data_IF_940473294691
#
_entry.id   IF_940473294691
#
_cell.length_a   1.000
_cell.length_b   1.000
_cell.length_c   1.000
_cell.angle_alpha   90.00
_cell.angle_beta   90.00
_cell.angle_gamma   90.00
#
_symmetry.space_group_name_H-M   'P 1'
#
loop_
_entity.id
_entity.type
_entity.pdbx_description
1 polymer ?
#
# COMPACT_ATOMS: atom_id res chain seq x y z
N UNK A 1 -9.48 4.15 -10.05
CA UNK A 1 -10.79 3.21 -8.61
C UNK A 1 -11.32 4.80 -7.76
N UNK A 2 -12.43 4.90 -7.46
CA UNK A 2 -12.68 5.83 -6.49
C UNK A 2 -13.18 5.06 -5.26
N UNK A 3 -12.23 6.00 -4.21
CA UNK A 3 -12.67 5.08 -2.87
C UNK A 3 -12.79 6.94 -1.85
N UNK A 4 -13.85 6.20 -1.38
CA UNK A 4 -15.03 7.10 -0.66
C UNK A 4 -15.06 6.53 0.85
N UNK A 5 -14.80 7.04 1.99
CA UNK A 5 -15.08 6.83 3.10
C UNK A 5 -16.05 8.14 3.90
N UNK A 6 -17.01 7.03 4.66
CA UNK A 6 -18.56 8.24 5.53
C UNK A 6 -18.45 7.79 6.64
N UNK A 7 -18.24 8.73 7.51
CA UNK A 7 -17.87 8.40 9.05
C UNK A 7 -17.21 7.31 9.45
N UNK A 8 -16.22 6.87 8.57
CA UNK A 8 -15.25 6.01 8.92
C UNK A 8 -14.57 5.78 10.56
N UNK A 9 -14.79 4.87 11.26
CA UNK A 9 -14.57 4.08 12.68
C UNK A 9 -13.95 3.03 12.55
N UNK A 10 -12.79 3.08 13.61
CA UNK A 10 -12.42 1.82 14.46
C UNK A 10 -11.78 1.79 15.10
N UNK A 11 -12.75 0.95 16.56
CA UNK A 11 -12.10 1.00 18.13
C UNK A 11 -11.60 -0.20 17.56
N UNK A 12 -10.89 -0.41 18.58
CA UNK A 12 -10.01 -1.49 19.18
C UNK A 12 -10.54 -2.49 20.69
N UNK A 13 -10.89 -3.09 21.01
CA UNK A 13 -11.24 -3.39 22.54
C UNK A 13 -9.94 -4.06 23.23
N UNK A 14 -9.30 -3.60 23.95
CA UNK A 14 -7.97 -4.28 24.67
C UNK A 14 -7.99 -4.52 26.15
N UNK A 15 -8.57 -5.92 26.19
CA UNK A 15 -9.20 -5.96 27.58
C UNK A 15 -10.37 -4.96 28.49
N UNK A 16 -10.28 -4.46 29.32
CA UNK A 16 -11.28 -3.46 29.61
C UNK A 16 -11.28 -1.86 29.13
N UNK A 17 -9.89 -1.78 27.77
CA UNK A 17 -9.55 -0.71 27.49
C UNK A 17 -10.83 -0.90 26.57
N UNK A 18 -10.40 0.52 25.83
CA UNK A 18 -11.25 0.99 24.31
C UNK A 18 -10.50 1.97 23.53
N UNK A 19 -9.82 1.96 22.51
CA UNK A 19 -8.81 2.72 21.68
C UNK A 19 -10.09 2.61 20.33
N UNK A 20 -10.00 4.08 20.27
CA UNK A 20 -10.83 4.58 18.73
C UNK A 20 -9.10 4.77 18.00
N UNK A 21 -8.70 3.93 16.91
CA UNK A 21 -7.89 4.11 16.66
C UNK A 21 -8.16 5.14 14.73
N UNK A 22 -9.11 5.48 14.73
CA UNK A 22 -9.76 6.10 13.47
C UNK A 22 -11.24 6.18 13.99
N UNK A 23 -11.46 7.54 13.65
CA UNK A 23 -13.02 8.47 14.31
C UNK A 23 -13.43 9.30 13.34
N UNK A 24 -14.43 8.57 12.35
CA UNK A 24 -15.44 9.40 12.41
C UNK A 24 -14.88 9.77 10.48
N UNK A 25 -13.68 9.18 10.02
CA UNK A 25 -12.53 9.78 9.00
C UNK A 25 -13.66 9.61 7.41
N UNK A 26 -13.75 11.16 7.04
CA UNK A 26 -14.38 11.23 5.50
C UNK A 26 -12.85 11.42 4.54
N UNK A 27 -13.21 10.96 3.97
CA UNK A 27 -11.96 10.64 2.94
C UNK A 27 -12.53 10.39 1.45
N UNK A 28 -12.21 11.04 0.52
CA UNK A 28 -12.40 11.44 -1.25
C UNK A 28 -11.40 11.05 -2.37
N UNK A 29 -11.33 10.29 -2.81
CA UNK A 29 -10.40 10.28 -3.92
C UNK A 29 -10.56 9.61 -4.95
N UNK A 30 -10.45 10.08 -6.49
CA UNK A 30 -10.44 9.04 -7.50
C UNK A 30 -9.86 9.16 -9.04
N UNK A 31 -8.64 10.35 -8.69
CA UNK A 31 -7.54 10.00 -9.97
C UNK A 31 -6.27 9.48 -9.52
N UNK A 32 -5.36 9.23 -9.91
CA UNK A 32 -4.25 9.14 -10.07
C UNK A 32 -3.41 10.03 -9.32
N UNK A 33 -3.36 10.21 -8.08
CA UNK A 33 -2.68 11.23 -6.62
C UNK A 33 -1.99 10.57 -5.88
N UNK A 34 -1.10 11.18 -5.67
CA UNK A 34 0.00 10.64 -5.10
C UNK A 34 -0.98 11.58 -3.15
N UNK A 35 -1.09 10.84 -2.36
CA UNK A 35 -1.80 11.57 -0.94
C UNK A 35 -0.75 10.80 -0.10
N UNK A 36 -0.01 11.64 0.63
CA UNK A 36 0.32 11.46 1.84
C UNK A 36 -0.36 11.65 3.38
N UNK A 37 -0.60 10.65 4.00
CA UNK A 37 -1.03 10.62 5.52
C UNK A 37 0.13 10.83 6.57
N UNK A 38 -0.02 11.92 7.18
CA UNK A 38 1.23 12.13 8.16
C UNK A 38 0.61 12.25 9.93
N UNK A 39 1.19 12.03 10.37
CA UNK A 39 1.29 11.80 11.80
C UNK A 39 1.50 11.28 12.88
N UNK A 40 1.72 11.66 14.24
CA UNK A 40 2.45 10.76 14.99
C UNK A 40 2.37 9.17 15.29
N UNK A 41 3.48 8.42 15.99
CA UNK A 41 3.21 7.31 16.00
C UNK A 41 2.25 6.93 16.84
N UNK A 42 1.30 5.49 16.33
CA UNK A 42 0.16 5.37 17.31
C UNK A 42 -1.60 6.32 16.92
N UNK A 43 -1.35 7.35 16.06
CA UNK A 43 -2.32 8.24 15.51
C UNK A 43 -3.51 7.40 14.99
N UNK A 44 -3.33 6.11 14.29
CA UNK A 44 -3.68 5.80 13.48
C UNK A 44 -4.09 5.11 11.79
N UNK A 45 -2.43 5.88 11.44
CA UNK A 45 -2.48 5.95 9.49
C UNK A 45 -2.84 4.66 9.78
N UNK A 46 -1.50 3.52 10.15
CA UNK A 46 -2.16 2.05 9.31
C UNK A 46 -3.09 1.86 9.45
N UNK A 47 -3.72 1.70 10.77
CA UNK A 47 -5.11 1.54 10.94
C UNK A 47 -5.87 1.99 9.89
N UNK A 48 -5.95 3.12 9.12
CA UNK A 48 -6.68 3.98 8.20
C UNK A 48 -6.66 3.17 6.87
N UNK A 49 -5.10 2.85 6.89
CA UNK A 49 -4.76 2.01 4.98
C UNK A 49 -5.31 0.73 5.48
N UNK A 50 -5.13 -0.08 6.65
CA UNK A 50 -5.63 -1.52 6.39
C UNK A 50 -7.04 -1.31 6.34
N UNK A 51 -8.30 -0.09 6.68
CA UNK A 51 -9.42 -0.16 6.17
C UNK A 51 -9.86 0.19 4.88
N UNK A 52 -8.59 1.03 4.41
CA UNK A 52 -8.93 1.68 2.88
C UNK A 52 -8.67 0.17 2.14
N UNK A 53 -7.50 -0.18 2.44
CA UNK A 53 -7.17 -1.50 1.78
C UNK A 53 -7.93 -2.85 1.87
N UNK A 54 -9.25 -2.89 2.55
CA UNK A 54 -9.65 -4.04 2.96
C UNK A 54 -9.14 -5.00 3.34
N UNK A 55 -8.29 -4.79 4.30
CA UNK A 55 -7.32 -6.01 5.05
C UNK A 55 -7.94 -6.03 6.82
N UNK A 56 -8.75 -4.84 7.50
CA UNK A 56 -9.54 -4.68 7.91
C UNK A 56 -10.95 -4.23 8.13
N UNK A 57 -12.01 -4.56 9.21
CA UNK A 57 -13.24 -4.00 8.73
C UNK A 57 -13.64 -2.86 9.61
N UNK A 58 -14.27 -2.19 9.30
CA UNK A 58 -14.73 -0.81 10.11
C UNK A 58 -15.55 -1.19 11.59
N UNK A 59 -15.45 -1.13 12.73
CA UNK A 59 -16.61 -0.89 13.50
C UNK A 59 -17.80 -0.04 13.25
N UNK A 60 -17.68 0.91 12.56
CA UNK A 60 -18.66 1.87 12.37
C UNK A 60 -18.75 2.72 11.13
N UNK A 61 -19.26 3.20 10.29
CA UNK A 61 -19.24 4.13 8.97
C UNK A 61 -18.70 3.28 7.53
N UNK A 62 -18.85 3.52 6.72
CA UNK A 62 -18.51 2.83 5.14
C UNK A 62 -17.28 3.16 4.51
N UNK A 63 -16.87 2.26 3.78
CA UNK A 63 -16.25 2.40 2.50
C UNK A 63 -16.76 2.07 0.98
N UNK A 64 -16.64 2.86 0.59
CA UNK A 64 -17.37 2.80 -1.03
C UNK A 64 -16.29 2.47 -1.87
N UNK A 65 -16.53 1.74 -2.69
CA UNK A 65 -15.17 1.66 -4.34
C UNK A 65 -16.16 1.52 -5.89
N UNK A 66 -15.93 2.59 -6.11
CA UNK A 66 -16.42 2.95 -7.17
C UNK A 66 -18.17 2.86 -6.70
N UNK A 67 -18.35 3.79 -6.02
CA UNK A 67 -19.91 3.53 -5.17
C UNK A 67 -20.50 2.10 -4.94
N UNK A 68 -19.77 1.57 -4.83
CA UNK A 68 -20.44 0.24 -4.34
C UNK A 68 -19.91 -0.26 -2.76
N UNK A 69 -20.49 -0.15 -1.86
CA UNK A 69 -20.33 -0.66 -0.33
C UNK A 69 -19.36 -1.14 0.06
N UNK A 70 -18.38 -1.81 0.90
CA UNK A 70 -17.63 -2.61 0.68
C UNK A 70 -18.38 -3.88 1.69
N UNK A 71 -19.22 -3.31 2.76
CA UNK A 71 -19.85 -3.97 3.65
C UNK A 71 -21.05 -4.94 2.59
N UNK A 72 -21.61 -4.49 1.89
CA UNK A 72 -22.31 -5.45 1.44
C UNK A 72 -21.23 -6.29 0.18
N UNK A 73 -20.49 -6.42 -0.20
CA UNK A 73 -19.20 -7.45 -0.56
C UNK A 73 -19.31 -8.40 0.05
N UNK A 74 -19.18 -10.04 -0.20
CA UNK A 74 -18.43 -10.85 0.35
C UNK A 74 -17.12 -11.07 0.29
N UNK A 75 -16.40 -11.87 1.39
CA UNK A 75 -15.31 -12.01 1.52
C UNK A 75 -14.59 -12.70 0.43
N UNK A 76 -15.03 -12.98 -0.85
CA UNK A 76 -14.66 -13.11 -2.11
C UNK A 76 -14.30 -12.14 -2.91
N UNK A 77 -15.39 -11.42 -2.57
CA UNK A 77 -15.11 -9.91 -3.56
C UNK A 77 -14.30 -9.04 -3.18
N UNK A 78 -14.23 -8.93 -2.13
CA UNK A 78 -13.14 -7.99 -1.35
C UNK A 78 -11.94 -8.64 -1.46
N UNK A 79 -11.47 -10.04 -1.41
CA UNK A 79 -10.28 -10.73 -1.65
C UNK A 79 -9.89 -10.12 -2.82
N UNK A 80 -11.18 -10.40 -4.05
CA UNK A 80 -10.98 -9.84 -5.48
C UNK A 80 -10.03 -8.77 -5.98
N UNK A 81 -10.77 -7.70 -4.92
CA UNK A 81 -10.43 -6.27 -5.12
C UNK A 81 -9.10 -6.22 -4.73
N UNK A 82 -8.83 -6.76 -3.21
CA UNK A 82 -7.71 -6.30 -3.23
C UNK A 82 -6.55 -6.90 -4.09
N UNK A 83 -6.61 -8.34 -4.47
CA UNK A 83 -5.73 -9.21 -5.08
C UNK A 83 -5.35 -8.19 -6.36
N UNK A 84 -6.48 -7.84 -7.34
CA UNK A 84 -6.60 -7.44 -8.76
C UNK A 84 -6.49 -5.58 -8.57
N UNK A 85 -6.72 -4.81 -7.81
CA UNK A 85 -7.12 -3.72 -7.96
C UNK A 85 -5.80 -2.93 -7.10
N UNK A 86 -5.54 -3.61 -5.85
CA UNK A 86 -4.38 -3.16 -4.84
C UNK A 86 -3.36 -3.64 -4.94
N UNK A 87 -2.20 -2.44 -4.90
CA UNK A 87 -1.03 -3.21 -4.42
C UNK A 87 -0.20 -2.98 -2.94
N UNK A 88 0.56 -3.13 -2.03
CA UNK A 88 0.67 -3.21 -0.93
C UNK A 88 2.01 -3.19 -0.35
N UNK A 89 2.60 -2.14 0.06
CA UNK A 89 4.15 -1.68 0.52
C UNK A 89 4.19 -2.02 1.61
N UNK A 90 5.00 -2.76 2.53
CA UNK A 90 5.07 -2.61 3.93
C UNK A 90 6.27 -1.88 4.31
N UNK A 91 6.56 -1.69 5.69
CA UNK A 91 8.11 -1.23 6.37
C UNK A 91 8.53 -2.27 6.53
N UNK A 92 8.09 -3.42 7.07
CA UNK A 92 8.76 -4.36 7.41
C UNK A 92 9.16 -5.57 5.83
N UNK A 93 8.34 -4.94 4.53
CA UNK A 93 8.45 -5.74 3.22
C UNK A 93 7.65 -6.86 3.16
N UNK A 94 7.52 -7.69 3.77
CA UNK A 94 6.33 -8.45 3.90
C UNK A 94 7.08 -10.04 2.67
N UNK A 95 7.76 -10.06 2.78
CA UNK A 95 8.34 -10.85 1.67
C UNK A 95 8.85 -12.29 2.44
N UNK A 96 8.41 -13.13 1.42
CA UNK A 96 8.21 -14.56 1.63
C UNK A 96 9.39 -15.66 1.74
N UNK A 97 9.95 -15.84 3.00
CA UNK A 97 11.60 -15.72 2.65
C UNK A 97 12.11 -17.22 2.52
N UNK A 98 11.00 -17.93 2.26
CA UNK A 98 10.98 -19.19 1.55
C UNK A 98 11.09 -19.11 -0.15
N UNK A 99 10.86 -18.01 -0.65
CA UNK A 99 10.80 -17.30 -1.96
C UNK A 99 11.79 -16.92 -2.35
N UNK A 100 12.45 -16.77 -3.72
CA UNK A 100 13.24 -15.73 -3.83
C UNK A 100 12.50 -14.49 -4.47
N UNK A 101 13.33 -13.43 -4.85
CA UNK A 101 12.62 -12.52 -5.57
C UNK A 101 11.33 -12.36 -6.73
N UNK A 102 11.98 -13.31 -7.96
CA UNK A 102 11.07 -13.55 -8.86
C UNK A 102 9.67 -14.08 -8.31
N UNK A 103 9.69 -15.34 -7.15
CA UNK A 103 9.00 -16.35 -6.65
C UNK A 103 8.15 -15.05 -5.65
N UNK A 104 8.40 -14.28 -5.24
CA UNK A 104 7.61 -13.35 -4.20
C UNK A 104 6.78 -12.12 -5.46
N UNK A 105 7.15 -12.15 -6.73
CA UNK A 105 6.64 -11.14 -7.50
C UNK A 105 5.54 -12.31 -8.30
N UNK A 106 5.97 -13.01 -8.57
CA UNK A 106 5.46 -13.91 -9.26
C UNK A 106 3.65 -14.46 -8.81
N UNK A 107 3.64 -14.43 -6.98
CA UNK A 107 2.97 -14.92 -6.16
C UNK A 107 1.36 -13.76 -6.37
N UNK A 108 1.22 -12.62 -6.80
CA UNK A 108 0.25 -12.23 -6.29
C UNK A 108 -0.67 -12.63 -8.12
N UNK A 109 0.03 -12.78 -9.19
CA UNK A 109 -0.33 -13.30 -10.28
C UNK A 109 -0.61 -14.63 -10.48
N UNK A 110 0.08 -15.59 -9.77
CA UNK A 110 -0.46 -16.94 -9.79
C UNK A 110 -2.08 -17.49 -9.06
N UNK A 111 -1.98 -16.21 -7.22
CA UNK A 111 -2.97 -16.12 -6.95
C UNK A 111 -4.54 -15.57 -7.79
N UNK A 112 -4.15 -15.07 -8.94
CA UNK A 112 -5.25 -14.80 -9.91
C UNK A 112 -5.02 -15.55 -10.70
N UNK A 113 -4.54 -16.45 -10.84
CA UNK A 113 -4.84 -17.48 -12.09
C UNK A 113 -4.17 -17.02 -13.28
N UNK A 114 -3.52 -16.08 -13.79
CA UNK A 114 -2.86 -16.01 -14.65
C UNK A 114 -1.53 -17.24 -15.13
N UNK A 115 -1.71 -17.28 -16.67
CA UNK A 115 -0.59 -18.33 -17.47
C UNK A 115 0.80 -18.01 -16.77
N UNK A 116 1.70 -19.18 -16.39
CA UNK A 116 3.43 -18.95 -15.75
C UNK A 116 3.86 -18.29 -16.94
N UNK A 117 3.59 -18.18 -17.87
CA UNK A 117 4.38 -17.24 -19.42
C UNK A 117 4.19 -15.67 -19.17
N UNK A 118 2.98 -15.82 -18.69
CA UNK A 118 2.87 -14.36 -18.52
C UNK A 118 3.28 -13.95 -17.41
N UNK A 119 3.01 -14.92 -16.38
CA UNK A 119 3.73 -14.29 -14.58
C UNK A 119 5.04 -13.97 -14.55
N UNK A 120 6.00 -14.79 -15.49
CA UNK A 120 7.47 -15.23 -15.82
C UNK A 120 7.97 -13.68 -16.59
N UNK A 121 7.54 -13.33 -17.58
CA UNK A 121 7.68 -12.30 -18.31
C UNK A 121 7.44 -11.19 -17.14
N UNK A 122 6.41 -11.02 -17.08
CA UNK A 122 5.43 -9.43 -16.14
C UNK A 122 7.04 -9.60 -15.15
N UNK A 123 6.64 -10.21 -14.72
CA UNK A 123 7.95 -10.19 -12.79
C UNK A 123 9.52 -9.89 -13.64
N UNK A 124 10.07 -10.77 -14.32
CA UNK A 124 11.36 -9.99 -15.22
C UNK A 124 11.49 -8.95 -15.36
N UNK A 125 10.23 -8.18 -16.21
CA UNK A 125 10.13 -6.47 -16.39
C UNK A 125 10.27 -5.80 -15.68
N UNK A 126 9.24 -6.22 -14.31
CA UNK A 126 8.87 -5.56 -12.98
C UNK A 126 10.23 -5.66 -12.53
N UNK A 127 10.69 -6.86 -11.98
CA UNK A 127 12.24 -6.60 -11.65
C UNK A 127 13.04 -5.96 -11.74
N UNK A 128 13.55 -5.84 -13.38
CA UNK A 128 14.06 -5.22 -14.34
C UNK A 128 14.01 -3.38 -13.76
N UNK A 129 12.48 -3.11 -14.05
CA UNK A 129 12.40 -1.87 -13.58
C UNK A 129 12.84 -1.21 -12.56
N UNK A 130 12.45 -1.86 -11.46
CA UNK A 130 13.37 -1.64 -10.02
C UNK A 130 14.75 -1.59 -9.85
N UNK A 131 15.58 -1.70 -10.92
CA UNK A 131 16.48 -2.38 -10.88
C UNK A 131 17.47 -3.86 -10.23
N UNK A 132 16.76 -4.48 -10.13
CA UNK A 132 17.21 -5.95 -9.61
C UNK A 132 16.97 -6.68 -10.26
N UNK A 133 17.67 -6.86 -11.74
CA UNK A 133 17.76 -7.78 -13.00
C UNK A 133 18.74 -8.95 -12.98
N UNK A 134 19.94 -8.39 -12.03
CA UNK A 134 20.86 -9.31 -11.55
C UNK A 134 20.50 -10.19 -10.15
N UNK A 135 19.39 -9.93 -9.62
CA UNK A 135 18.91 -10.88 -8.07
C UNK A 135 17.36 -11.53 -8.45
N UNK A 136 16.99 -11.71 -9.69
CA UNK A 136 16.16 -12.67 -9.57
C UNK A 136 15.63 -14.07 -8.43
N UNK A 137 16.99 -14.49 -8.59
CA UNK A 137 16.96 -15.83 -7.60
C UNK A 137 17.34 -15.64 -6.17
N UNK A 138 17.59 -14.61 -5.85
CA UNK A 138 18.17 -14.31 -4.37
C UNK A 138 16.98 -14.43 -3.35
N UNK A 139 17.14 -14.71 -2.42
CA UNK A 139 15.73 -14.57 -1.24
C UNK A 139 15.95 -13.46 -0.39
N UNK A 140 15.30 -13.32 0.15
CA UNK A 140 15.43 -12.27 1.19
C UNK A 140 16.44 -11.74 1.70
N UNK A 141 17.03 -12.98 2.30
CA UNK A 141 18.41 -12.79 3.48
C UNK A 141 19.64 -12.87 2.89
N UNK A 142 19.46 -12.19 1.57
CA UNK A 142 20.41 -12.41 0.62
C UNK A 142 20.38 -11.30 -0.31
N UNK A 143 19.50 -10.52 0.08
CA UNK A 143 18.93 -8.58 -0.27
C UNK A 143 19.15 -7.68 1.45
N UNK A 144 19.83 -6.62 0.63
CA UNK A 144 19.55 -5.44 1.41
C UNK A 144 17.99 -5.12 1.89
N UNK A 145 18.01 -4.35 2.80
CA UNK A 145 16.57 -3.87 2.86
C UNK A 145 15.92 -2.98 1.85
N UNK A 146 17.58 -2.42 1.09
CA UNK A 146 16.47 -1.42 -0.37
C UNK A 146 16.01 -2.71 -1.09
N UNK A 147 16.84 -3.51 -1.63
CA UNK A 147 16.98 -4.56 -2.26
C UNK A 147 15.30 -5.61 -2.04
N UNK A 148 15.11 -5.24 -0.73
CA UNK A 148 14.17 -6.08 -0.49
C UNK A 148 12.64 -5.01 -0.38
N UNK A 149 13.05 -3.79 -0.45
CA UNK A 149 11.77 -3.25 -0.47
C UNK A 149 11.38 -2.78 -2.13
N UNK A 150 12.31 -2.75 -3.25
CA UNK A 150 12.66 -2.77 -4.46
C UNK A 150 11.35 -3.99 -4.86
N UNK A 151 11.93 -5.41 -4.64
CA UNK A 151 11.21 -6.07 -4.71
C UNK A 151 9.50 -6.59 -4.23
N UNK A 152 9.37 -5.52 -3.32
CA UNK A 152 7.85 -5.46 -2.29
C UNK A 152 7.18 -4.83 -3.48
N UNK A 153 8.14 -3.61 -3.71
CA UNK A 153 7.38 -2.51 -4.55
C UNK A 153 6.84 -3.50 -6.35
N UNK A 154 7.47 -4.08 -6.74
CA UNK A 154 7.41 -4.81 -7.98
C UNK A 154 6.41 -5.61 -7.73
N UNK A 155 6.52 -6.42 -6.51
CA UNK A 155 5.41 -7.26 -6.35
C UNK A 155 3.81 -6.48 -6.20
N UNK A 156 3.63 -5.64 -5.45
CA UNK A 156 2.89 -4.26 -5.17
C UNK A 156 2.22 -4.15 -6.99
N UNK A 157 3.00 -3.74 -7.93
CA UNK A 157 2.45 -3.63 -9.32
C UNK A 157 2.25 -5.05 -10.31
N UNK A 158 2.65 -5.87 -9.48
CA UNK A 158 2.44 -7.97 -9.90
C UNK A 158 1.13 -7.91 -11.30
N UNK A 159 -0.21 -7.34 -10.47
CA UNK A 159 -1.06 -7.14 -11.54
C UNK A 159 -1.80 -5.98 -11.67
N UNK A 160 -0.86 -5.13 -12.28
CA UNK A 160 -1.34 -3.80 -12.33
C UNK A 160 -2.22 -2.79 -11.77
N UNK A 161 -2.18 -2.65 -10.21
CA UNK A 161 -3.58 -2.32 -9.38
C UNK A 161 -3.80 -0.80 -9.87
N UNK A 162 -4.68 -0.24 -9.29
CA UNK A 162 -5.25 0.96 -9.50
C UNK A 162 -4.46 1.76 -8.40
N UNK A 163 -4.45 1.13 -7.54
CA UNK A 163 -3.79 1.87 -6.29
C UNK A 163 -2.76 1.21 -5.41
N UNK A 164 -1.48 1.96 -5.15
CA UNK A 164 -0.86 1.14 -4.12
C UNK A 164 -1.23 2.30 -2.42
N UNK A 165 -1.04 1.18 -1.96
CA UNK A 165 -1.04 1.30 -0.34
C UNK A 165 0.09 0.99 0.43
N UNK A 166 1.05 2.65 0.79
CA UNK A 166 2.22 2.18 1.01
C UNK A 166 2.05 2.88 3.27
N UNK A 167 2.66 1.49 3.63
CA UNK A 167 2.64 2.24 5.32
C UNK A 167 4.28 2.24 5.71
N UNK A 168 4.81 3.27 6.05
CA UNK A 168 6.43 3.61 6.06
C UNK A 168 6.99 2.83 4.81
N UNK A 169 6.94 3.26 3.69
CA UNK A 169 7.65 2.42 2.72
C UNK A 169 9.23 2.48 2.73
N UNK A 170 9.80 4.08 3.45
CA UNK A 170 11.02 4.18 3.63
C UNK A 170 11.85 3.63 5.42
N UNK A 171 11.03 3.23 6.13
CA UNK A 171 11.08 3.75 7.65
C UNK A 171 12.27 2.77 8.16
N UNK A 172 12.68 1.68 7.02
CA UNK A 172 13.97 0.64 7.52
C UNK A 172 15.12 0.98 6.62
N UNK A 173 14.75 2.18 6.29
CA UNK A 173 16.12 2.22 5.26
C UNK A 173 17.48 3.42 5.14
N UNK A 174 18.46 3.35 4.87
CA UNK A 174 19.09 4.40 5.21
C UNK A 174 18.44 5.85 4.34
N UNK A 175 19.15 6.97 4.25
CA UNK A 175 18.45 8.67 3.63
C UNK A 175 19.14 8.16 2.06
N UNK A 176 20.26 7.46 1.70
CA UNK A 176 20.62 7.84 0.25
C UNK A 176 19.10 6.88 -0.56
N UNK A 177 18.64 5.46 -0.02
CA UNK A 177 18.00 4.19 -0.14
C UNK A 177 16.78 4.90 -0.07
N UNK A 178 16.75 5.45 0.54
CA UNK A 178 14.83 6.43 0.72
C UNK A 178 14.72 7.10 -0.18
N UNK A 179 15.49 7.60 -0.87
CA UNK A 179 15.17 8.92 -1.90
C UNK A 179 14.86 7.92 -2.98
N UNK A 180 16.21 7.15 -3.36
CA UNK A 180 15.92 6.21 -4.45
C UNK A 180 14.35 5.47 -4.27
N UNK A 181 13.77 4.85 -3.54
CA UNK A 181 12.09 4.35 -2.78
C UNK A 181 11.10 6.04 -3.38
N UNK A 182 11.39 6.31 -2.93
CA UNK A 182 10.63 7.58 -3.06
C UNK A 182 10.42 8.33 -4.77
N UNK A 183 11.52 8.64 -5.33
CA UNK A 183 11.87 8.60 -6.75
C UNK A 183 10.98 7.43 -7.46
N UNK A 184 11.36 6.49 -7.06
CA UNK A 184 10.47 5.21 -7.42
C UNK A 184 9.01 5.63 -7.67
N UNK A 185 8.56 5.41 -6.29
CA UNK A 185 6.89 5.62 -6.38
C UNK A 185 6.55 6.84 -6.91
N UNK A 186 7.30 7.96 -6.85
CA UNK A 186 6.72 9.33 -7.63
C UNK A 186 6.67 8.56 -9.32
N UNK A 187 7.80 7.73 -9.73
CA UNK A 187 8.01 7.62 -11.41
C UNK A 187 6.82 6.81 -11.56
N UNK A 188 6.32 5.72 -11.00
CA UNK A 188 4.89 4.86 -10.73
C UNK A 188 3.93 5.32 -10.77
N UNK A 189 4.13 6.88 -9.83
CA UNK A 189 2.26 7.11 -10.00
C UNK A 189 2.41 8.11 -11.52
N UNK A 190 3.20 8.28 -11.51
CA UNK A 190 2.94 9.80 -13.32
C UNK A 190 3.01 8.67 -14.31
N UNK A 191 4.12 7.62 -14.55
CA UNK A 191 4.19 6.98 -15.37
C UNK A 191 2.86 5.78 -15.63
N UNK A 192 2.25 5.39 -14.88
CA UNK A 192 1.72 3.81 -14.61
C UNK A 192 0.26 4.70 -14.49
N UNK A 193 -0.03 6.08 -14.09
CA UNK A 193 -1.25 6.57 -13.57
C UNK A 193 -1.43 6.10 -12.39
N UNK A 194 -1.37 5.03 -11.51
CA UNK A 194 -1.75 4.24 -9.99
C UNK A 194 -1.38 5.42 -9.41
N UNK A 195 -2.57 5.40 -8.80
CA UNK A 195 -2.82 6.15 -7.64
C UNK A 195 -1.78 5.61 -6.46
N UNK A 196 -0.77 6.45 -5.79
CA UNK A 196 -0.64 6.18 -4.44
C UNK A 196 -1.56 6.87 -3.20
N UNK A 197 -1.71 5.59 -2.09
CA UNK A 197 -1.91 6.82 -0.90
C UNK A 197 -0.55 6.13 0.25
N UNK A 198 0.31 7.07 1.13
CA UNK A 198 1.60 6.72 1.50
C UNK A 198 1.09 7.32 3.21
N UNK A 199 1.54 6.05 4.26
CA UNK A 199 1.52 6.98 5.71
C UNK A 199 2.81 7.18 5.67
N UNK A 200 3.32 8.37 6.10
CA UNK A 200 4.64 8.67 6.55
C UNK A 200 4.88 9.45 7.64
N UNK A 201 6.22 9.86 8.18
CA UNK A 201 6.77 10.91 8.63
C UNK A 201 8.38 11.36 7.66
N UNK A 202 8.07 10.64 6.55
CA UNK A 202 9.66 11.19 5.82
C UNK A 202 9.14 12.77 5.00
N UNK A 203 9.60 13.87 5.53
CA UNK A 203 9.10 15.47 4.91
C UNK A 203 9.08 15.29 3.19
N UNK A 204 10.28 14.41 2.44
CA UNK A 204 10.35 14.45 0.93
C UNK A 204 9.56 14.10 0.51
N UNK A 205 8.58 12.76 1.08
CA UNK A 205 7.32 12.37 0.65
C UNK A 205 6.03 13.40 0.99
N UNK A 206 5.71 14.12 1.88
CA UNK A 206 5.03 15.26 2.04
C UNK A 206 5.22 16.13 1.11
N UNK A 207 6.18 16.58 0.75
CA UNK A 207 6.67 17.97 0.01
C UNK A 207 5.96 17.70 -1.25
N UNK A 208 6.13 16.59 -1.93
CA UNK A 208 5.91 16.05 -3.45
C UNK A 208 4.55 15.32 -3.49
N UNK A 209 3.63 14.87 -2.58
CA UNK A 209 2.30 14.78 -2.30
C UNK A 209 1.65 16.08 -3.12
N UNK A 210 0.87 15.32 -3.92
CA UNK A 210 -0.65 16.38 -4.16
C UNK A 210 -1.63 16.89 -3.21
N UNK A 211 -1.39 15.40 -2.15
CA UNK A 211 -2.98 15.97 -1.00
C UNK A 211 -2.08 15.43 0.24
N UNK A 212 -2.15 16.39 1.30
CA UNK A 212 -1.57 15.73 2.62
C UNK A 212 -2.30 16.16 3.55
N UNK A 213 -2.74 14.87 4.64
CA UNK A 213 -3.52 14.13 4.97
C UNK A 213 -3.18 14.47 6.83
N UNK A 214 -3.54 15.27 7.87
CA UNK A 214 -2.90 15.09 9.07
C UNK A 214 -3.94 14.31 10.03
N UNK A 215 -3.71 13.23 10.29
CA UNK A 215 -4.51 12.63 11.11
C UNK A 215 -3.42 12.47 12.71
N UNK A 216 -4.53 12.76 13.70
CA UNK A 216 -4.25 13.14 14.92
C UNK A 216 -5.13 12.43 16.20
N UNK A 217 -5.02 11.74 16.74
CA UNK A 217 -5.93 11.33 17.56
C UNK A 217 -7.32 10.12 17.06
N UNK A 218 -7.09 9.65 15.97
CA UNK A 218 -7.93 9.21 14.90
C UNK A 218 -8.65 9.82 14.02
N UNK A 219 -9.12 11.80 14.49
CA UNK A 219 -9.45 12.37 13.32
C UNK A 219 -8.07 12.35 12.40
N UNK A 220 -8.66 12.61 10.85
CA UNK A 220 -8.45 13.22 9.84
C UNK A 220 -8.57 14.80 9.71
N UNK A 221 -7.41 15.30 8.89
CA UNK A 221 -8.13 16.83 8.00
C UNK A 221 -7.11 17.01 7.45
N UNK A 222 -7.58 17.54 6.24
CA UNK A 222 -6.71 17.97 4.87
C UNK A 222 -6.04 19.22 5.63
N UNK A 223 -4.80 18.95 4.84
CA UNK A 223 -3.20 20.10 4.96
C UNK A 223 -3.28 20.96 3.88
N UNK A 224 -3.32 20.24 2.79
CA UNK A 224 -2.94 20.76 1.44
C UNK A 224 -3.69 19.90 0.24
#
# INVERSE_FOLDING_TARGET
>A
MKIRTVDLTKTYHLGSSEITAVNKVNLEFSEPSFIAIIGPSGSGKSTLLNLIGLNDHPTSGTIFIDGTETLRLSGSERRKIRLLRMGFVFQTFNLLPTLNALENVELPMTLAGKPRKEQRQKTVELLEAVGLNNRLLHRPKELSMGEMQRVAIARALANSPEIIIADEPTGELDSKTAKEIISLLFKINSEEKTAIIVATHDEKIVDAANFIYKIQDGKLSLEK
#
